data_IF_275361404231
#
_entry.id   IF_275361404231
#
_cell.length_a   1.000
_cell.length_b   1.000
_cell.length_c   1.000
_cell.angle_alpha   90.00
_cell.angle_beta   90.00
_cell.angle_gamma   90.00
#
_symmetry.space_group_name_H-M   'P 1'
#
loop_
_entity.id
_entity.type
_entity.pdbx_description
1 polymer ?
#
# COMPACT_ATOMS: atom_id res chain seq x y z
N UNK A 1 -20.81 23.06 17.10
CA UNK A 1 -20.77 23.47 15.58
C UNK A 1 -20.93 21.97 15.05
N UNK A 2 -21.73 22.54 13.77
CA UNK A 2 -22.48 21.49 13.15
C UNK A 2 -20.83 21.09 11.94
N UNK A 3 -20.14 19.61 11.74
CA UNK A 3 -19.17 19.64 10.73
C UNK A 3 -19.41 19.74 9.68
N UNK A 4 -18.54 20.14 8.73
CA UNK A 4 -18.74 20.98 7.50
C UNK A 4 -18.54 19.07 6.46
N UNK A 5 -19.53 18.32 5.86
CA UNK A 5 -20.06 17.31 4.79
C UNK A 5 -18.72 17.86 4.06
N UNK A 6 -18.11 16.48 4.04
CA UNK A 6 -17.27 16.21 3.12
C UNK A 6 -17.34 14.94 1.99
N UNK A 7 -17.57 15.07 0.91
CA UNK A 7 -17.80 13.71 0.31
C UNK A 7 -16.42 13.05 -0.56
N UNK A 8 -15.96 12.09 -0.28
CA UNK A 8 -14.17 11.81 -0.54
C UNK A 8 -14.58 10.43 -0.98
N UNK A 9 -14.03 10.65 -2.35
CA UNK A 9 -13.09 9.50 -2.98
C UNK A 9 -12.15 9.00 -2.70
N UNK A 10 -11.83 7.96 -2.78
CA UNK A 10 -10.52 7.44 -2.23
C UNK A 10 -10.45 5.67 -3.14
N UNK A 11 -9.14 5.64 -3.55
CA UNK A 11 -8.83 4.55 -4.17
C UNK A 11 -7.27 4.40 -3.16
N UNK A 12 -7.39 2.75 -2.14
CA UNK A 12 -6.16 2.20 -1.82
C UNK A 12 -6.36 0.68 -1.75
N UNK A 13 -5.07 0.65 -3.11
CA UNK A 13 -5.15 -0.55 -3.63
C UNK A 13 -4.54 -1.70 -2.93
N UNK A 14 -3.19 -1.50 -2.33
CA UNK A 14 -2.28 -2.42 -1.64
C UNK A 14 -2.90 -2.25 -0.18
N UNK A 15 -2.15 -3.44 0.42
CA UNK A 15 -2.22 -3.82 2.07
C UNK A 15 -1.83 -2.29 3.03
N UNK A 16 -0.55 -1.96 2.48
CA UNK A 16 -0.21 -0.64 2.87
C UNK A 16 -0.92 0.13 3.10
N UNK A 17 -0.76 0.36 1.48
CA UNK A 17 -1.78 1.80 1.03
C UNK A 17 -3.82 2.20 1.85
N UNK A 18 -4.13 0.67 2.42
CA UNK A 18 -5.00 0.53 3.12
C UNK A 18 -5.39 1.34 4.57
N UNK A 19 -4.16 0.90 5.15
CA UNK A 19 -3.44 1.20 6.32
C UNK A 19 -3.58 2.77 6.03
N UNK A 20 -2.76 3.29 5.69
CA UNK A 20 -2.32 4.80 5.09
C UNK A 20 -3.68 5.36 4.71
N UNK A 21 -4.44 4.76 3.85
CA UNK A 21 -5.76 5.85 3.76
C UNK A 21 -6.84 5.57 5.08
N UNK A 22 -6.77 4.37 5.46
CA UNK A 22 -7.58 4.32 7.03
C UNK A 22 -6.98 5.49 8.01
N UNK A 23 -6.04 5.62 8.08
CA UNK A 23 -5.49 6.56 8.95
C UNK A 23 -5.65 7.89 8.72
N UNK A 24 -6.03 8.43 7.67
CA UNK A 24 -5.62 9.44 7.16
C UNK A 24 -7.49 9.68 7.12
N UNK A 25 -8.15 9.05 6.39
CA UNK A 25 -9.60 9.51 6.51
C UNK A 25 -9.91 9.51 8.06
N UNK A 26 -9.82 8.50 9.28
CA UNK A 26 -9.82 8.54 10.38
C UNK A 26 -9.12 9.89 10.43
N UNK A 27 -8.32 10.27 10.69
CA UNK A 27 -8.04 11.89 11.32
C UNK A 27 -8.62 12.88 10.38
N UNK A 28 -9.43 12.63 9.25
CA UNK A 28 -10.10 13.46 8.56
C UNK A 28 -11.84 13.71 9.51
N UNK A 29 -12.41 12.58 9.92
CA UNK A 29 -13.36 12.68 10.71
C UNK A 29 -13.42 13.19 11.89
N UNK A 30 -12.60 13.65 12.85
CA UNK A 30 -12.22 14.15 13.08
C UNK A 30 -12.51 15.95 13.42
N UNK A 31 -12.84 16.27 11.88
CA UNK A 31 -12.78 17.09 11.44
C UNK A 31 -13.77 17.77 10.97
N UNK A 32 -14.29 16.63 9.89
CA UNK A 32 -15.54 16.85 8.79
C UNK A 32 -16.31 15.53 9.23
N UNK A 33 -17.54 15.82 8.86
CA UNK A 33 -18.71 14.20 8.80
C UNK A 33 -18.26 14.04 6.83
N UNK A 34 -17.13 12.77 7.45
CA UNK A 34 -16.99 12.13 5.61
C UNK A 34 -17.95 11.55 5.06
N UNK A 35 -18.00 11.15 4.15
CA UNK A 35 -18.94 10.31 3.14
C UNK A 35 -17.46 9.43 2.29
N UNK A 36 -17.55 8.42 2.43
CA UNK A 36 -16.46 7.94 1.33
C UNK A 36 -17.31 6.75 0.36
N UNK A 37 -16.33 7.16 -0.79
CA UNK A 37 -17.00 6.40 -1.73
C UNK A 37 -15.76 5.94 -2.89
N UNK A 38 -15.31 4.70 -3.52
CA UNK A 38 -14.60 4.28 -3.97
C UNK A 38 -14.38 2.90 -3.55
N UNK A 39 -13.04 3.07 -3.43
CA UNK A 39 -12.43 1.37 -3.67
C UNK A 39 -11.09 1.17 -2.10
N UNK A 40 -10.93 0.21 -1.46
CA UNK A 40 -10.22 0.47 -0.14
C UNK A 40 -9.93 -1.52 0.15
N UNK A 41 -8.80 -1.68 0.74
CA UNK A 41 -9.33 -3.16 1.63
C UNK A 41 -9.54 -2.84 3.05
N UNK A 42 -9.56 -3.73 4.23
CA UNK A 42 -10.89 -3.83 5.18
C UNK A 42 -10.44 -3.10 6.32
N UNK A 43 -9.51 -2.67 6.11
CA UNK A 43 -9.38 -1.24 6.91
C UNK A 43 -10.41 0.19 6.66
N UNK A 44 -9.83 0.45 5.29
CA UNK A 44 -10.84 1.12 4.94
C UNK A 44 -12.42 0.96 4.52
N UNK A 45 -12.55 -0.34 4.67
CA UNK A 45 -13.82 -0.86 4.66
C UNK A 45 -14.65 -0.64 6.24
N UNK A 46 -14.34 -0.85 7.70
CA UNK A 46 -13.94 -0.68 8.39
C UNK A 46 -14.72 0.94 8.75
N UNK A 47 -14.98 2.11 7.83
CA UNK A 47 -15.02 3.09 7.50
C UNK A 47 -16.51 3.57 7.29
N UNK A 48 -16.46 2.41 6.55
CA UNK A 48 -18.31 2.77 5.94
C UNK A 48 -18.24 3.40 4.63
N UNK A 49 -17.15 2.58 3.79
CA UNK A 49 -16.97 3.10 2.01
C UNK A 49 -17.80 2.25 1.27
N UNK A 50 -18.32 3.37 0.72
CA UNK A 50 -19.49 2.51 -0.92
C UNK A 50 -18.49 2.31 -1.85
N UNK A 51 -18.72 1.07 -2.44
CA UNK A 51 -17.46 0.54 -3.79
C UNK A 51 -18.90 0.39 -4.55
N UNK A 52 -18.26 0.11 -6.19
CA UNK A 52 -19.30 -0.42 -7.49
C UNK A 52 -20.22 -1.64 -6.68
N UNK A 53 -20.74 -1.77 -7.53
CA UNK A 53 -21.07 -3.38 -7.40
C UNK A 53 -20.13 -4.00 -8.14
N UNK A 54 -19.86 -5.71 -7.77
CA UNK A 54 -18.70 -6.58 -8.63
C UNK A 54 -17.81 -6.02 -8.54
N UNK A 55 -17.25 -5.19 -7.68
CA UNK A 55 -15.60 -4.74 -7.23
C UNK A 55 -15.13 -4.95 -6.51
N UNK A 56 -14.35 -5.91 -6.15
CA UNK A 56 -13.66 -6.23 -5.20
C UNK A 56 -11.97 -5.95 -4.64
N UNK A 57 -11.67 -5.35 -3.32
CA UNK A 57 -10.24 -4.93 -3.39
C UNK A 57 -8.87 -5.93 -3.84
N UNK A 58 -9.18 -7.10 -3.77
CA UNK A 58 -8.44 -8.16 -4.20
C UNK A 58 -8.47 -8.28 -5.81
N UNK A 59 -9.53 -7.34 -6.20
CA UNK A 59 -9.22 -6.99 -7.97
C UNK A 59 -8.34 -6.77 -8.33
N UNK A 60 -8.00 -5.36 -7.65
CA UNK A 60 -6.40 -4.76 -7.91
C UNK A 60 -4.98 -5.07 -7.00
N UNK A 61 -5.25 -6.40 -6.16
CA UNK A 61 -4.35 -6.68 -5.52
C UNK A 61 -3.78 -7.65 -6.35
N UNK A 62 -4.31 -8.64 -7.18
CA UNK A 62 -3.72 -9.36 -8.15
C UNK A 62 -3.23 -8.90 -9.29
N UNK A 63 -4.04 -7.66 -9.66
CA UNK A 63 -2.58 -7.59 -11.13
C UNK A 63 -1.92 -6.47 -10.63
N UNK A 64 -1.50 -6.44 -9.66
CA UNK A 64 0.17 -6.05 -9.00
C UNK A 64 0.92 -7.15 -9.25
N UNK A 65 0.33 -8.39 -9.14
CA UNK A 65 1.15 -9.68 -9.60
C UNK A 65 0.93 -10.30 -10.91
N UNK A 66 0.06 -10.23 -11.39
CA UNK A 66 0.52 -10.75 -13.00
C UNK A 66 0.17 -9.90 -14.33
N UNK A 67 1.01 -10.01 -14.94
CA UNK A 67 1.35 -9.34 -16.32
C UNK A 67 0.02 -8.36 -16.46
N UNK A 68 0.26 -6.71 -16.54
CA UNK A 68 -0.30 -6.08 -16.70
C UNK A 68 -1.01 -6.06 -18.43
N UNK A 69 -0.70 -6.66 -18.85
CA UNK A 69 -1.26 -6.85 -20.35
C UNK A 69 -2.57 -7.62 -20.52
N UNK A 70 -2.55 -8.85 -19.46
CA UNK A 70 -3.52 -9.71 -19.13
C UNK A 70 -4.64 -9.68 -18.35
N UNK A 71 -4.62 -8.57 -17.51
CA UNK A 71 -5.53 -7.92 -17.01
C UNK A 71 -5.96 -6.35 -17.45
N UNK A 72 -5.59 -5.78 -18.67
CA UNK A 72 -5.96 -4.49 -18.95
C UNK A 72 -7.15 -4.15 -19.61
N UNK A 73 -8.35 -5.26 -20.27
CA UNK A 73 -9.82 -5.27 -20.10
C UNK A 73 -10.27 -4.83 -18.54
N UNK A 74 -9.86 -5.44 -17.18
CA UNK A 74 -10.64 -5.74 -16.15
C UNK A 74 -10.27 -4.18 -15.45
N UNK A 75 -8.74 -3.96 -15.79
CA UNK A 75 -8.60 -2.49 -15.12
C UNK A 75 -9.48 -1.49 -15.69
N UNK A 76 -9.61 -1.71 -17.32
CA UNK A 76 -10.34 -0.65 -17.39
C UNK A 76 -11.92 -0.70 -17.14
N UNK A 77 -12.52 -1.67 -17.10
CA UNK A 77 -13.66 -1.35 -16.38
C UNK A 77 -13.99 -1.07 -14.84
N UNK A 78 -13.03 -1.46 -14.07
CA UNK A 78 -12.85 -0.95 -12.88
C UNK A 78 -12.53 0.71 -13.03
N UNK A 79 -11.16 1.00 -13.52
CA UNK A 79 -11.58 2.45 -13.62
C UNK A 79 -13.08 2.86 -14.09
N UNK A 80 -13.88 2.48 -15.23
CA UNK A 80 -14.81 3.13 -15.49
C UNK A 80 -15.86 3.09 -14.33
N UNK A 81 -16.40 1.89 -14.07
CA UNK A 81 -17.09 1.71 -13.06
C UNK A 81 -16.65 2.70 -11.92
N UNK A 82 -15.39 2.83 -11.24
CA UNK A 82 -14.97 4.12 -10.39
C UNK A 82 -15.36 5.57 -10.47
N UNK A 83 -14.83 6.10 -12.00
CA UNK A 83 -14.98 7.01 -12.24
C UNK A 83 -16.34 7.68 -12.27
N UNK A 84 -17.59 6.26 -13.10
CA UNK A 84 -18.93 6.67 -12.48
C UNK A 84 -19.40 7.19 -11.49
N UNK A 85 -19.08 6.13 -10.15
CA UNK A 85 -19.72 6.10 -8.89
C UNK A 85 -19.07 7.66 -8.74
N UNK A 86 -17.91 8.09 -8.55
CA UNK A 86 -16.97 9.72 -8.32
C UNK A 86 -17.67 10.79 -8.62
N UNK A 87 -18.29 10.58 -10.39
CA UNK A 87 -18.98 11.25 -11.16
C UNK A 87 -20.46 11.65 -10.25
N UNK A 88 -21.65 10.87 -9.86
CA UNK A 88 -22.46 10.28 -9.61
C UNK A 88 -22.70 10.83 -8.29
N UNK A 89 -21.71 10.52 -7.29
CA UNK A 89 -22.16 11.21 -5.86
C UNK A 89 -20.98 12.45 -5.91
N UNK A 90 -20.61 13.04 -6.74
CA UNK A 90 -19.91 14.49 -6.96
C UNK A 90 -18.91 14.68 -5.63
N UNK A 91 -18.32 14.05 -5.56
CA UNK A 91 -16.79 13.96 -5.11
C UNK A 91 -16.31 15.11 -4.96
N UNK A 92 -16.01 15.78 -3.47
CA UNK A 92 -15.43 17.24 -3.70
C UNK A 92 -13.52 17.06 -3.90
N UNK A 93 -13.37 15.80 -2.77
CA UNK A 93 -11.60 15.63 -3.27
C UNK A 93 -11.52 14.13 -3.43
N UNK A 94 -10.99 13.71 -4.51
CA UNK A 94 -10.19 12.06 -4.96
C UNK A 94 -8.85 12.53 -4.13
N UNK A 95 -8.77 11.10 -3.34
CA UNK A 95 -7.36 10.20 -2.73
C UNK A 95 -7.21 9.19 -3.42
N UNK A 96 -5.83 9.34 -3.95
CA UNK A 96 -5.38 8.33 -4.52
C UNK A 96 -4.25 7.69 -3.32
N UNK A 97 -4.31 6.65 -3.10
CA UNK A 97 -3.21 6.35 -2.09
C UNK A 97 -2.08 4.61 -2.98
N UNK A 98 -0.76 4.99 -2.71
CA UNK A 98 -0.14 4.42 -3.48
C UNK A 98 -0.17 3.93 -5.15
N UNK A 99 0.06 2.96 -6.01
CA UNK A 99 -0.58 2.31 -7.17
C UNK A 99 -0.57 3.80 -7.90
N UNK A 100 0.63 4.91 -8.22
CA UNK A 100 0.24 5.80 -9.12
C UNK A 100 0.27 5.95 -10.72
N UNK A 101 0.48 4.93 -11.23
CA UNK A 101 -0.15 4.35 -12.32
C UNK A 101 -1.53 3.99 -12.31
N UNK A 102 -1.92 3.56 -11.43
CA UNK A 102 -4.06 3.34 -11.31
C UNK A 102 -4.52 4.31 -11.11
N UNK A 103 -4.06 5.63 -10.39
CA UNK A 103 -4.12 6.98 -9.85
C UNK A 103 -4.37 7.82 -10.42
N UNK A 104 -3.05 7.59 -11.46
CA UNK A 104 -3.08 9.45 -12.45
C UNK A 104 -4.50 9.17 -13.51
N UNK A 105 -4.87 8.30 -13.81
CA UNK A 105 -6.18 8.06 -14.79
C UNK A 105 -7.24 9.26 -13.90
N UNK A 106 -7.44 8.76 -13.10
CA UNK A 106 -8.27 9.58 -11.99
C UNK A 106 -8.05 11.02 -11.48
N UNK A 107 -6.74 10.92 -10.87
CA UNK A 107 -5.78 12.72 -10.89
C UNK A 107 -6.42 13.54 -12.38
N UNK A 108 -6.15 12.90 -13.67
CA UNK A 108 -5.98 13.95 -14.87
C UNK A 108 -7.46 13.84 -15.00
N UNK A 109 -8.64 13.20 -14.61
CA UNK A 109 -9.99 13.16 -15.17
C UNK A 109 -10.91 14.05 -13.86
N UNK A 110 -10.72 13.79 -12.77
CA UNK A 110 -10.93 14.42 -12.07
C UNK A 110 -10.81 15.57 -11.84
N UNK A 111 -9.44 16.58 -11.81
CA UNK A 111 -9.09 17.65 -11.65
C UNK A 111 -9.53 18.29 -12.89
N UNK A 112 -10.09 17.89 -14.37
CA UNK A 112 -10.49 18.76 -15.45
C UNK A 112 -12.03 19.39 -14.88
N UNK A 113 -12.61 18.36 -14.02
CA UNK A 113 -13.87 19.01 -13.46
C UNK A 113 -13.61 19.48 -12.45
N UNK A 114 -12.42 19.94 -11.84
CA UNK A 114 -12.01 21.11 -11.04
C UNK A 114 -12.45 20.06 -9.57
N UNK A 115 -12.68 18.72 -9.02
CA UNK A 115 -12.65 17.98 -7.94
C UNK A 115 -11.02 18.13 -7.44
N UNK A 116 -10.79 18.13 -6.22
CA UNK A 116 -9.67 18.34 -5.90
C UNK A 116 -8.90 16.83 -5.63
N UNK A 117 -7.47 17.07 -5.93
CA UNK A 117 -6.79 15.63 -5.91
C UNK A 117 -5.22 15.38 -5.25
N UNK A 118 -5.57 14.33 -4.18
CA UNK A 118 -4.59 14.63 -3.55
C UNK A 118 -4.06 13.15 -3.52
N UNK A 119 -2.54 12.57 -4.04
CA UNK A 119 -2.21 11.09 -3.86
C UNK A 119 -0.98 11.32 -2.83
N UNK A 120 -1.80 10.17 -2.05
CA UNK A 120 -0.59 9.81 -0.90
C UNK A 120 0.25 8.78 -1.12
N UNK A 121 1.47 8.35 -0.96
CA UNK A 121 2.69 8.07 -1.31
C UNK A 121 3.09 8.42 -2.22
N UNK A 122 4.40 9.35 -2.61
CA UNK A 122 4.98 9.72 -3.52
C UNK A 122 5.19 8.42 -4.56
N UNK A 123 5.46 9.00 -5.94
CA UNK A 123 5.59 8.06 -7.16
C UNK A 123 7.33 7.97 -7.20
N UNK A 124 7.91 7.39 -7.10
CA UNK A 124 9.41 7.23 -7.38
C UNK A 124 10.12 8.18 -8.34
N UNK A 125 9.64 8.77 -8.33
CA UNK A 125 10.38 9.84 -10.20
C UNK A 125 11.78 10.52 -9.71
N UNK A 126 12.44 10.05 -8.52
CA UNK A 126 13.35 10.62 -8.28
C UNK A 126 14.41 9.90 -8.72
N UNK A 127 14.16 8.24 -8.56
CA UNK A 127 15.23 7.29 -8.65
C UNK A 127 15.19 7.18 -10.75
N UNK A 128 13.94 7.21 -11.11
CA UNK A 128 13.39 6.56 -12.34
C UNK A 128 12.46 7.44 -13.13
N UNK A 129 12.23 7.38 -14.37
CA UNK A 129 10.95 8.38 -15.04
C UNK A 129 10.80 9.34 -14.33
N UNK A 130 11.56 10.11 -14.39
CA UNK A 130 11.11 11.89 -14.08
C UNK A 130 10.96 12.91 -14.89
N UNK A 131 10.50 12.47 -15.99
CA UNK A 131 9.31 13.10 -16.87
C UNK A 131 8.14 12.87 -16.62
N UNK A 132 7.65 11.64 -15.68
CA UNK A 132 6.87 12.06 -14.94
C UNK A 132 6.32 13.38 -14.21
N UNK A 133 6.87 14.05 -13.80
CA UNK A 133 7.00 14.86 -12.88
C UNK A 133 6.31 15.88 -13.21
N UNK A 134 6.29 16.43 -13.90
CA UNK A 134 5.34 17.00 -14.92
C UNK A 134 3.85 16.58 -15.27
N UNK A 135 3.61 15.59 -15.31
CA UNK A 135 2.23 14.89 -14.92
C UNK A 135 1.57 15.22 -13.89
N UNK A 136 2.95 14.67 -12.69
CA UNK A 136 2.40 15.39 -11.21
C UNK A 136 2.02 16.44 -10.73
N UNK A 137 2.87 17.46 -11.41
CA UNK A 137 2.61 18.74 -11.00
C UNK A 137 1.23 19.24 -11.96
N UNK A 138 0.74 19.03 -13.15
CA UNK A 138 -0.67 19.12 -13.69
C UNK A 138 -1.53 18.81 -13.06
N UNK A 139 -1.69 17.66 -12.49
CA UNK A 139 -2.66 16.52 -12.51
C UNK A 139 -3.61 16.34 -10.89
N UNK A 140 -1.91 16.18 -9.86
CA UNK A 140 -1.67 16.50 -8.79
C UNK A 140 -2.32 17.70 -7.77
N UNK A 141 -3.23 17.81 -6.75
CA UNK A 141 -3.21 19.37 -6.35
C UNK A 141 -1.89 19.43 -4.90
N UNK A 142 -2.19 18.06 -4.70
CA UNK A 142 -0.98 17.62 -3.55
C UNK A 142 -0.77 16.19 -3.23
N UNK A 143 1.02 16.12 -3.21
CA UNK A 143 1.27 15.14 -3.57
C UNK A 143 1.75 14.78 -1.78
N UNK A 144 1.83 13.38 -1.11
CA UNK A 144 1.78 13.22 0.77
C UNK A 144 3.09 12.49 0.40
N UNK A 145 4.50 12.79 0.71
CA UNK A 145 5.79 12.60 0.92
C UNK A 145 5.79 11.30 2.21
N UNK A 146 6.72 10.23 1.83
CA UNK A 146 6.73 9.10 3.20
C UNK A 146 7.92 9.90 3.50
N UNK A 147 8.73 10.10 2.40
CA UNK A 147 10.20 10.26 3.06
C UNK A 147 10.66 11.95 2.92
N UNK A 148 11.82 12.49 3.81
CA UNK A 148 11.12 14.32 3.42
C UNK A 148 12.24 14.65 2.31
N UNK A 149 13.31 13.81 1.85
CA UNK A 149 13.91 14.32 0.70
C UNK A 149 13.28 14.00 -0.81
N UNK A 150 11.95 12.93 -0.84
CA UNK A 150 11.17 13.07 -1.80
C UNK A 150 10.33 13.74 -1.64
N UNK A 151 9.78 15.10 -0.35
CA UNK A 151 9.26 16.40 -0.44
C UNK A 151 9.99 17.65 -0.99
N UNK A 152 11.58 17.45 -0.70
CA UNK A 152 12.24 18.34 -0.98
C UNK A 152 12.60 18.42 -2.35
N UNK A 153 12.37 17.05 -2.98
CA UNK A 153 12.52 17.07 -4.50
C UNK A 153 11.83 17.42 -5.36
N UNK A 154 10.30 17.64 -4.80
CA UNK A 154 9.12 18.05 -5.42
C UNK A 154 9.12 19.55 -5.02
N UNK A 155 9.35 20.38 -3.94
CA UNK A 155 9.23 21.81 -3.55
C UNK A 155 10.90 22.31 -4.80
N UNK A 156 11.94 21.86 -4.76
CA UNK A 156 12.56 22.29 -6.20
C UNK A 156 12.40 22.42 -7.69
N UNK A 157 11.07 21.81 -7.56
CA UNK A 157 9.95 21.40 -8.91
C UNK A 157 8.68 22.20 -8.93
N UNK A 158 8.75 23.14 -7.92
CA UNK A 158 7.80 23.97 -7.48
C UNK A 158 6.42 23.11 -7.89
N UNK A 159 6.46 21.94 -7.01
CA UNK A 159 5.67 20.90 -7.09
C UNK A 159 4.88 20.57 -5.71
N UNK A 160 3.73 21.48 -5.09
CA UNK A 160 2.95 21.17 -4.03
C UNK A 160 3.22 19.55 -3.39
N UNK A 161 3.76 19.56 -2.21
CA UNK A 161 3.92 18.38 -1.42
C UNK A 161 3.98 18.67 0.17
N UNK A 162 3.59 17.38 0.60
CA UNK A 162 3.34 17.95 2.18
C UNK A 162 4.60 16.59 2.78
N UNK A 163 5.23 16.69 3.39
CA UNK A 163 5.99 15.41 3.92
C UNK A 163 5.35 15.07 5.45
N UNK A 164 4.29 13.71 4.80
CA UNK A 164 3.61 12.69 5.81
C UNK A 164 4.38 12.31 6.77
N UNK A 165 5.95 11.88 6.61
CA UNK A 165 6.31 10.75 7.87
C UNK A 165 5.72 9.69 7.53
N UNK A 166 6.66 8.40 7.56
CA UNK A 166 6.56 6.94 7.51
C UNK A 166 6.13 6.43 8.64
N UNK A 167 4.67 6.06 8.43
CA UNK A 167 4.12 5.35 9.48
C UNK A 167 4.84 4.76 11.15
N UNK A 168 5.95 3.86 10.21
CA UNK A 168 7.06 2.88 11.26
C UNK A 168 7.82 4.02 12.22
N UNK A 169 7.86 5.34 11.71
CA UNK A 169 8.65 5.77 12.13
C UNK A 169 8.57 6.22 14.07
N UNK A 170 7.41 6.22 14.46
CA UNK A 170 6.69 6.34 15.42
C UNK A 170 6.42 5.03 16.29
N UNK A 171 7.05 3.45 15.84
CA UNK A 171 6.33 2.24 15.74
C UNK A 171 8.00 2.47 17.26
N UNK A 172 7.26 1.79 18.55
CA UNK A 172 7.98 1.27 19.21
C UNK A 172 8.60 -0.09 19.11
N UNK A 173 9.61 -0.76 19.11
CA UNK A 173 10.11 -1.70 18.74
C UNK A 173 10.03 -2.40 20.30
N UNK A 174 9.47 -3.56 19.96
CA UNK A 174 9.22 -4.85 21.01
C UNK A 174 10.55 -5.64 21.53
N UNK A 175 10.39 -5.34 23.12
CA UNK A 175 11.87 -6.14 23.28
C UNK A 175 11.95 -7.51 23.06
N UNK A 176 13.16 -7.76 22.97
CA UNK A 176 13.47 -8.95 22.66
C UNK A 176 12.88 -10.29 23.93
N UNK A 177 12.85 -9.64 25.25
CA UNK A 177 12.15 -10.85 25.95
C UNK A 177 10.85 -10.86 25.70
N UNK A 178 9.87 -9.75 25.08
CA UNK A 178 8.44 -10.13 24.91
C UNK A 178 8.34 -11.17 23.80
N UNK A 179 9.22 -10.39 23.02
CA UNK A 179 9.01 -11.51 21.12
C UNK A 179 9.09 -13.12 21.38
N UNK A 180 10.43 -13.36 22.38
CA UNK A 180 11.02 -14.45 22.68
C UNK A 180 9.07 -15.70 23.63
N UNK A 181 9.05 -14.71 24.50
CA UNK A 181 7.62 -15.56 25.61
C UNK A 181 5.95 -15.30 24.26
N UNK A 182 6.08 -14.10 23.72
CA UNK A 182 5.18 -14.68 22.37
C UNK A 182 4.97 -15.38 22.34
N UNK A 183 5.92 -15.87 21.25
CA UNK A 183 6.15 -16.91 20.38
C UNK A 183 6.92 -18.25 21.35
N UNK A 184 7.14 -18.37 22.32
CA UNK A 184 7.39 -19.70 22.91
C UNK A 184 9.03 -19.83 22.17
N UNK A 185 9.94 -19.01 21.87
CA UNK A 185 11.34 -19.01 21.72
C UNK A 185 12.02 -19.14 22.61
N UNK A 186 13.03 -20.49 22.79
CA UNK A 186 14.25 -20.62 23.33
C UNK A 186 15.33 -19.63 23.63
N UNK A 187 15.33 -18.73 24.26
CA UNK A 187 16.47 -17.65 24.76
C UNK A 187 18.02 -17.64 24.51
N UNK A 188 17.89 -19.77 24.52
CA UNK A 188 19.77 -19.78 24.01
C UNK A 188 19.75 -19.95 22.77
N UNK A 189 19.05 -19.77 21.65
CA UNK A 189 19.02 -20.15 20.41
C UNK A 189 19.63 -18.25 19.87
N UNK A 190 19.91 -18.29 18.86
CA UNK A 190 20.19 -17.41 17.55
C UNK A 190 19.18 -17.62 16.66
N UNK A 191 18.75 -16.17 16.50
CA UNK A 191 17.62 -16.02 15.22
C UNK A 191 18.06 -15.40 14.63
N UNK A 192 17.91 -15.77 13.17
CA UNK A 192 18.18 -15.40 11.74
C UNK A 192 16.85 -15.07 11.31
N UNK A 193 16.25 -13.76 10.86
CA UNK A 193 14.83 -13.39 10.19
C UNK A 193 15.15 -13.48 8.62
N UNK A 194 14.30 -14.39 7.83
CA UNK A 194 14.30 -14.31 5.96
C UNK A 194 12.98 -13.70 6.14
N UNK A 195 12.91 -12.71 5.15
CA UNK A 195 11.89 -12.15 4.38
C UNK A 195 12.33 -12.26 3.28
N UNK A 196 11.41 -13.71 3.11
CA UNK A 196 11.81 -13.81 1.26
C UNK A 196 10.48 -12.95 0.21
N UNK A 197 9.38 -12.09 0.69
CA UNK A 197 9.04 -11.38 0.00
C UNK A 197 7.54 -11.33 0.65
N UNK A 198 6.25 -10.62 0.22
CA UNK A 198 5.23 -10.35 0.60
C UNK A 198 4.20 -10.65 -0.44
N UNK A 199 5.09 -11.21 -1.51
CA UNK A 199 4.09 -11.31 -3.02
C UNK A 199 4.04 -13.33 -3.35
N UNK A 200 3.52 -13.86 -3.96
CA UNK A 200 3.74 -15.24 -3.85
C UNK A 200 4.92 -15.50 -5.27
N UNK A 201 4.82 -13.98 -6.00
CA UNK A 201 5.77 -14.21 -7.05
C UNK A 201 7.34 -14.50 -6.72
N UNK A 202 7.53 -13.67 -5.46
CA UNK A 202 8.51 -13.16 -4.37
C UNK A 202 9.10 -14.19 -4.12
N UNK A 203 7.66 -14.92 -3.29
CA UNK A 203 8.26 -16.21 -1.86
C UNK A 203 9.01 -17.43 -3.55
N UNK A 204 8.18 -17.39 -4.48
CA UNK A 204 8.29 -18.58 -5.31
C UNK A 204 9.75 -18.31 -5.67
N UNK A 205 10.19 -16.98 -6.20
CA UNK A 205 11.47 -17.09 -6.73
C UNK A 205 12.80 -16.89 -5.45
N UNK A 206 12.15 -16.40 -4.56
CA UNK A 206 13.49 -15.92 -3.36
C UNK A 206 13.73 -17.36 -2.25
N UNK A 207 12.52 -18.18 -2.23
CA UNK A 207 12.74 -19.30 -0.94
C UNK A 207 13.92 -20.17 -1.55
N UNK A 208 13.54 -20.73 -2.48
CA UNK A 208 14.91 -22.24 -2.95
C UNK A 208 16.18 -21.44 -2.24
N UNK A 209 16.75 -20.18 -2.42
CA UNK A 209 17.79 -19.48 -2.66
C UNK A 209 18.44 -19.38 -0.80
N UNK A 210 17.14 -19.21 -0.32
CA UNK A 210 16.49 -18.46 1.38
C UNK A 210 16.89 -20.13 2.12
N UNK A 211 16.31 -21.02 1.53
CA UNK A 211 16.77 -22.45 2.05
C UNK A 211 18.02 -23.08 2.09
N UNK A 212 18.54 -22.91 0.71
CA UNK A 212 19.77 -23.06 0.50
C UNK A 212 20.95 -22.76 1.46
N UNK A 213 20.60 -21.05 1.61
CA UNK A 213 21.73 -20.64 2.29
C UNK A 213 21.10 -20.61 4.27
N UNK A 214 20.05 -21.06 4.28
CA UNK A 214 19.60 -21.12 6.28
C UNK A 214 20.46 -22.75 6.21
N UNK A 215 20.47 -23.82 5.01
CA UNK A 215 20.68 -25.08 5.32
C UNK A 215 22.22 -24.83 5.68
N UNK A 216 23.28 -24.33 4.74
CA UNK A 216 24.89 -23.93 5.11
C UNK A 216 24.87 -23.15 6.51
N UNK A 217 24.31 -22.18 7.15
CA UNK A 217 24.02 -21.72 8.29
C UNK A 217 24.09 -22.51 9.66
N UNK A 218 23.06 -23.12 9.06
CA UNK A 218 22.63 -24.32 9.79
C UNK A 218 23.73 -25.14 10.41
N UNK A 219 23.92 -25.62 9.27
CA UNK A 219 25.53 -26.80 9.09
C UNK A 219 26.63 -26.19 9.86
N UNK A 220 26.85 -24.90 9.86
CA UNK A 220 28.05 -24.01 10.74
C UNK A 220 27.54 -23.92 12.14
N UNK A 221 26.36 -23.62 11.72
CA UNK A 221 25.88 -23.05 13.80
C UNK A 221 24.39 -23.71 14.31
N UNK A 222 24.22 -25.25 14.70
CA UNK A 222 23.42 -26.24 14.57
C UNK A 222 22.51 -25.30 15.61
N UNK A 223 22.86 -24.27 16.95
CA UNK A 223 22.14 -23.52 17.49
C UNK A 223 21.54 -22.12 16.92
N UNK A 224 21.34 -21.94 15.36
CA UNK A 224 20.61 -20.85 14.75
C UNK A 224 19.22 -21.63 14.46
N UNK A 225 18.24 -20.91 14.88
CA UNK A 225 17.04 -20.68 14.28
C UNK A 225 16.32 -20.17 13.14
N UNK A 226 15.60 -19.97 11.91
CA UNK A 226 14.97 -19.22 11.36
C UNK A 226 13.64 -18.91 11.61
N UNK A 227 14.04 -17.44 11.31
CA UNK A 227 12.05 -17.13 11.67
C UNK A 227 11.65 -16.23 10.35
N UNK A 228 10.96 -16.72 9.58
CA UNK A 228 10.37 -16.22 8.27
C UNK A 228 8.76 -15.27 8.50
N UNK A 229 8.66 -14.41 8.49
CA UNK A 229 7.15 -13.60 8.63
C UNK A 229 6.94 -13.85 7.20
N UNK A 230 5.27 -14.43 7.22
CA UNK A 230 4.42 -14.34 6.52
C UNK A 230 3.39 -13.29 6.51
N UNK A 231 2.99 -12.60 5.53
CA UNK A 231 2.08 -11.71 5.12
C UNK A 231 0.46 -11.83 5.39
N UNK A 232 0.27 -13.32 5.23
CA UNK A 232 -1.04 -13.87 5.45
C UNK A 232 -0.98 -15.63 5.58
N UNK A 233 -1.61 -16.17 6.13
CA UNK A 233 -1.84 -17.70 6.15
C UNK A 233 -1.92 -18.12 4.39
N UNK A 234 -1.72 -17.68 3.88
CA UNK A 234 -2.38 -18.50 2.17
C UNK A 234 -0.73 -18.11 2.05
N UNK A 235 0.25 -17.38 2.03
CA UNK A 235 1.51 -17.24 2.00
C UNK A 235 2.08 -18.25 2.84
N UNK A 236 2.02 -18.27 4.06
CA UNK A 236 2.81 -18.84 4.97
C UNK A 236 2.33 -20.56 5.16
N UNK A 237 1.12 -20.98 4.37
CA UNK A 237 1.52 -22.51 3.93
C UNK A 237 2.10 -22.57 2.86
N UNK A 238 2.16 -21.92 1.54
CA UNK A 238 3.40 -21.84 0.44
C UNK A 238 4.72 -22.10 1.12
N UNK A 239 4.91 -20.58 2.36
CA UNK A 239 6.57 -21.33 2.63
C UNK A 239 6.78 -22.40 2.91
N UNK A 240 5.63 -22.86 4.09
CA UNK A 240 5.81 -23.94 4.50
C UNK A 240 6.19 -25.58 3.02
N UNK A 241 4.73 -25.40 2.56
CA UNK A 241 5.44 -26.17 1.42
C UNK A 241 6.30 -26.50 0.98
N UNK A 242 7.19 -25.37 0.40
CA UNK A 242 8.87 -25.03 0.25
C UNK A 242 9.71 -25.70 0.55
N UNK A 243 9.26 -25.30 2.15
CA UNK A 243 9.86 -26.19 3.26
C UNK A 243 10.45 -27.73 3.63
N UNK A 244 8.89 -28.22 3.08
CA UNK A 244 8.67 -29.84 3.25
C UNK A 244 9.42 -30.27 1.96
N UNK A 245 9.73 -29.86 1.36
CA UNK A 245 10.35 -30.60 0.04
C UNK A 245 12.05 -30.40 -0.46
N UNK A 246 11.69 -29.56 0.29
CA UNK A 246 13.99 -29.51 0.93
C UNK A 246 14.46 -29.97 1.58
#
# INVERSE_FOLDING_TARGET
VSRKKLKVGIIAAEHSGDRLGANLITSMKDLYEVELFGLGGPEVAKLGISSPHNINYQDLQVMGLIDPLLNLRKLLIIRKKLFKLFLQKEIDIFIGVDSPDFNMFFHKKLKKIQVKTIQVVSPSVWGWRENRIHAIGSHIDLTMCLFRFEHEYYLEKNINSFFLGHPFSSLQPSSLAHVLDQYNLDSSKNFISMMPGSRKSEILQMMPTFADAAQKIHDANPNTFFLIPAANDELAALIQSMLDVS
#
